data_IF_957518100183
#
_entry.id   IF_957518100183
#
_cell.length_a   1.000
_cell.length_b   1.000
_cell.length_c   1.000
_cell.angle_alpha   90.00
_cell.angle_beta   90.00
_cell.angle_gamma   90.00
#
_symmetry.space_group_name_H-M   'P 1'
#
loop_
_entity.id
_entity.type
_entity.pdbx_description
1 polymer ?
#
# COMPACT_ATOMS: atom_id res chain seq x y z
N UNK A 1 11.42 -10.52 -9.21
CA UNK A 1 10.22 -10.59 -8.75
C UNK A 1 10.71 -11.13 -6.93
N UNK A 2 11.26 -12.29 -6.86
CA UNK A 2 11.73 -12.69 -5.42
C UNK A 2 12.82 -12.37 -4.65
N UNK A 3 13.86 -11.84 -5.51
CA UNK A 3 15.26 -11.26 -4.53
C UNK A 3 14.52 -9.76 -3.71
N UNK A 4 13.73 -8.79 -4.43
CA UNK A 4 13.59 -7.67 -3.98
C UNK A 4 12.46 -7.62 -2.66
N UNK A 5 11.35 -8.71 -2.47
CA UNK A 5 10.39 -9.27 -1.91
C UNK A 5 11.18 -10.07 -0.88
N UNK A 6 12.21 -10.58 -0.71
CA UNK A 6 12.97 -11.92 0.50
C UNK A 6 13.84 -10.71 1.07
N UNK A 7 14.00 -9.29 0.67
CA UNK A 7 14.55 -8.48 1.10
C UNK A 7 13.63 -7.81 2.44
N UNK A 8 12.52 -7.95 2.45
CA UNK A 8 11.24 -7.77 3.65
C UNK A 8 11.81 -8.62 4.74
N UNK A 9 12.30 -9.52 4.52
CA UNK A 9 11.97 -10.97 5.40
C UNK A 9 12.77 -10.11 6.78
N UNK A 10 12.11 -10.75 7.85
CA UNK A 10 12.69 -10.20 9.38
C UNK A 10 12.80 -8.65 9.58
N UNK A 11 11.93 -7.66 8.58
CA UNK A 11 12.18 -6.21 8.64
C UNK A 11 10.79 -5.67 9.43
N UNK A 12 11.27 -4.81 10.38
CA UNK A 12 10.34 -4.35 11.07
C UNK A 12 9.35 -2.91 10.59
N UNK A 13 8.05 -2.59 10.97
CA UNK A 13 7.43 -1.25 10.64
C UNK A 13 8.38 -0.37 10.60
N UNK A 14 8.21 0.81 9.85
CA UNK A 14 9.51 1.86 9.81
C UNK A 14 10.69 1.58 9.01
N UNK A 15 11.39 0.04 9.16
CA UNK A 15 12.32 -0.14 8.51
C UNK A 15 12.80 -0.07 7.04
N UNK A 16 13.22 0.34 6.54
CA UNK A 16 13.44 0.69 5.12
C UNK A 16 14.19 -0.58 4.28
N UNK A 17 13.41 -0.51 3.04
CA UNK A 17 14.29 -1.64 1.96
C UNK A 17 15.85 -1.56 2.35
N UNK A 18 16.39 -2.89 2.80
CA UNK A 18 17.92 -2.87 2.91
C UNK A 18 18.60 -2.51 1.65
N UNK A 19 18.30 -2.83 0.15
CA UNK A 19 18.59 -2.85 -1.17
C UNK A 19 17.95 -1.77 -1.84
N UNK A 20 17.06 -0.70 -0.62
CA UNK A 20 16.97 0.39 -1.93
C UNK A 20 18.18 1.77 -2.19
N UNK A 21 18.97 1.69 -0.96
CA UNK A 21 20.24 2.52 -0.94
C UNK A 21 21.28 2.22 -1.95
N UNK A 22 21.62 0.82 -2.06
CA UNK A 22 22.15 0.30 -3.26
C UNK A 22 21.68 0.82 -4.64
N UNK A 23 20.35 0.23 -4.63
CA UNK A 23 19.70 0.42 -6.33
C UNK A 23 19.31 1.89 -6.56
N UNK A 24 19.68 2.70 -5.60
CA UNK A 24 19.52 4.22 -5.83
C UNK A 24 21.12 4.34 -6.54
N UNK A 25 21.78 4.22 -5.67
CA UNK A 25 23.06 4.18 -6.26
C UNK A 25 23.86 4.27 -7.53
N UNK A 26 23.05 2.88 -7.61
CA UNK A 26 23.85 1.96 -8.63
C UNK A 26 22.94 2.47 -10.24
N UNK A 27 21.66 3.14 -9.91
CA UNK A 27 21.02 3.60 -10.91
C UNK A 27 19.59 2.70 -11.01
N UNK A 28 19.70 1.56 -10.60
CA UNK A 28 18.36 0.59 -10.69
C UNK A 28 17.21 1.19 -10.73
N UNK A 29 16.94 1.88 -9.51
CA UNK A 29 15.96 2.76 -9.43
C UNK A 29 15.61 3.97 -10.53
N UNK A 30 16.55 4.55 -10.95
CA UNK A 30 16.49 5.58 -11.81
C UNK A 30 15.83 4.60 -13.44
N UNK A 31 16.06 3.36 -13.96
CA UNK A 31 16.20 2.97 -15.10
C UNK A 31 14.75 2.04 -14.67
N UNK A 32 13.75 1.71 -13.57
CA UNK A 32 12.88 1.28 -13.22
C UNK A 32 12.19 2.69 -13.11
N UNK A 33 12.12 3.60 -12.86
CA UNK A 33 11.30 5.43 -12.78
C UNK A 33 11.34 4.83 -14.53
N UNK A 34 12.10 5.14 -15.39
CA UNK A 34 12.06 5.59 -16.80
C UNK A 34 11.31 4.38 -17.55
N UNK A 35 11.58 3.28 -16.96
CA UNK A 35 10.30 2.36 -17.58
C UNK A 35 8.92 2.03 -17.48
N UNK A 36 8.39 2.64 -15.81
CA UNK A 36 7.34 2.76 -15.66
C UNK A 36 6.57 3.86 -16.27
N UNK A 37 7.55 5.00 -16.50
CA UNK A 37 6.79 6.57 -17.34
C UNK A 37 6.70 6.04 -18.98
N UNK A 38 7.69 4.79 -19.39
CA UNK A 38 7.45 4.68 -21.01
C UNK A 38 5.81 3.89 -20.81
N UNK A 39 4.84 4.75 -21.35
CA UNK A 39 3.45 4.16 -21.73
C UNK A 39 3.69 3.23 -22.72
N UNK A 40 4.42 2.99 -23.51
CA UNK A 40 4.62 1.55 -24.67
C UNK A 40 4.45 0.57 -23.75
N UNK A 41 4.96 0.34 -22.55
CA UNK A 41 5.37 -1.36 -21.64
C UNK A 41 4.18 -1.18 -20.84
N UNK A 42 3.24 -1.04 -20.86
CA UNK A 42 2.02 -1.12 -20.03
C UNK A 42 1.76 -2.48 -19.20
N UNK A 43 1.78 -3.35 -19.95
CA UNK A 43 1.79 -4.95 -19.50
C UNK A 43 3.17 -5.44 -18.19
N UNK A 44 4.06 -4.19 -18.56
CA UNK A 44 5.25 -5.07 -16.98
C UNK A 44 5.34 -3.38 -15.75
N UNK A 45 4.34 -2.25 -16.23
CA UNK A 45 3.51 -1.18 -15.10
C UNK A 45 3.24 -1.64 -13.61
N UNK A 46 2.39 -2.72 -14.05
CA UNK A 46 1.88 -3.43 -12.23
C UNK A 46 2.97 -3.92 -11.84
N UNK A 47 4.04 -4.91 -12.55
CA UNK A 47 5.43 -5.27 -11.78
C UNK A 47 6.05 -4.29 -11.48
N UNK A 48 6.27 -2.87 -11.89
CA UNK A 48 7.56 -2.41 -11.58
C UNK A 48 6.78 -1.45 -10.48
N UNK A 49 5.68 -1.62 -10.89
CA UNK A 49 4.94 -0.59 -9.65
C UNK A 49 5.14 -0.84 -8.68
N UNK A 50 4.84 -2.41 -8.55
CA UNK A 50 5.16 -3.57 -6.94
C UNK A 50 6.32 -3.26 -6.43
N UNK A 51 7.55 -3.33 -7.61
CA UNK A 51 8.74 -3.76 -6.90
C UNK A 51 9.55 -2.32 -6.72
N UNK A 52 8.97 -1.45 -7.45
CA UNK A 52 8.65 0.34 -6.53
C UNK A 52 8.33 0.10 -5.07
N UNK A 53 7.04 -0.17 -5.22
CA UNK A 53 6.20 0.04 -3.76
C UNK A 53 7.10 -0.86 -2.36
N UNK A 54 7.72 -1.81 -2.67
CA UNK A 54 9.03 -2.78 -1.99
C UNK A 54 9.88 -1.91 -1.84
N UNK A 55 10.59 -1.55 -3.02
CA UNK A 55 11.79 -1.04 -2.11
C UNK A 55 11.33 0.41 -1.00
N UNK A 56 10.48 1.06 -1.75
CA UNK A 56 9.94 2.68 -1.19
C UNK A 56 9.64 2.28 0.32
N UNK A 57 9.29 1.10 0.80
CA UNK A 57 8.67 0.64 2.13
C UNK A 57 9.86 1.73 3.47
N UNK A 58 8.35 2.64 4.03
CA UNK A 58 8.91 3.51 4.72
C UNK A 58 9.55 4.67 4.43
N UNK A 59 9.50 4.86 3.01
CA UNK A 59 10.45 5.92 2.24
C UNK A 59 9.78 6.54 1.20
N UNK A 60 9.40 8.16 1.33
CA UNK A 60 9.40 8.98 0.60
C UNK A 60 9.12 8.16 -1.48
N UNK A 61 7.57 8.23 -1.98
CA UNK A 61 8.01 8.18 -2.76
C UNK A 61 8.30 9.64 -3.60
N UNK A 62 9.18 9.58 -4.53
CA UNK A 62 9.60 10.47 -6.19
C UNK A 62 8.03 11.11 -6.16
N UNK A 63 8.39 12.42 -6.26
CA UNK A 63 6.71 13.08 -6.38
C UNK A 63 6.21 12.72 -7.93
N UNK A 64 7.55 12.62 -8.90
CA UNK A 64 6.82 12.20 -10.42
C UNK A 64 6.49 11.04 -10.17
N UNK A 65 6.05 10.06 -9.41
CA UNK A 65 5.58 8.87 -9.72
C UNK A 65 4.50 8.54 -8.85
N UNK A 66 4.46 9.24 -7.41
CA UNK A 66 4.22 8.60 -6.38
C UNK A 66 2.52 8.22 -6.49
N UNK A 67 1.95 9.12 -6.95
CA UNK A 67 0.37 8.83 -7.97
C UNK A 67 0.18 7.58 -8.18
N UNK A 68 0.93 7.59 -9.17
CA UNK A 68 1.03 6.26 -10.34
C UNK A 68 1.05 5.40 -9.51
N UNK A 69 1.86 5.33 -9.04
CA UNK A 69 2.36 4.08 -8.38
C UNK A 69 1.44 3.68 -6.99
N UNK A 70 0.64 4.44 -6.17
CA UNK A 70 -0.25 4.39 -5.55
C UNK A 70 -1.53 3.43 -6.24
N UNK A 71 -1.71 4.33 -7.19
CA UNK A 71 -2.78 3.84 -7.82
C UNK A 71 -2.93 2.46 -8.75
N UNK A 72 -2.00 2.32 -9.35
CA UNK A 72 -1.29 0.84 -10.15
C UNK A 72 -1.64 0.01 -8.59
N UNK A 73 -1.05 0.16 -7.29
CA UNK A 73 -1.48 -0.75 -6.15
C UNK A 73 -3.23 -0.97 -5.88
N UNK A 74 -3.67 0.33 -6.09
CA UNK A 74 -5.11 0.81 -5.49
C UNK A 74 -5.44 -0.99 -6.60
N UNK A 75 -5.03 -0.24 -8.22
CA UNK A 75 -6.31 -1.09 -8.81
C UNK A 75 -6.01 -2.83 -9.35
N UNK A 76 -4.81 -2.97 -8.83
CA UNK A 76 -4.43 -4.62 -8.81
C UNK A 76 -4.46 -5.32 -7.56
N UNK A 77 -5.07 -4.62 -6.67
CA UNK A 77 -5.33 -5.01 -5.11
C UNK A 77 -4.28 -5.28 -4.45
N UNK A 78 -2.97 -4.78 -5.32
CA UNK A 78 -1.81 -4.88 -4.32
C UNK A 78 -1.27 -4.32 -2.49
N UNK A 79 -2.69 -4.60 -2.07
CA UNK A 79 -2.86 -4.06 -0.65
C UNK A 79 -1.54 -4.41 0.67
N UNK A 80 -0.73 -5.40 0.23
CA UNK A 80 0.28 -5.49 1.11
C UNK A 80 1.34 -4.84 0.65
N UNK A 81 1.86 -3.88 -0.78
CA UNK A 81 2.27 -2.82 -0.82
C UNK A 81 2.17 -2.00 -0.79
N UNK A 82 0.68 -1.54 -0.51
CA UNK A 82 0.35 -0.38 -0.18
C UNK A 82 0.64 -0.28 1.02
N UNK A 83 0.43 -0.92 2.15
CA UNK A 83 0.50 -0.99 3.26
C UNK A 83 2.02 -0.68 3.87
N UNK A 84 3.14 -1.46 2.89
CA UNK A 84 4.67 -0.78 3.16
C UNK A 84 4.45 0.84 3.01
N UNK A 85 4.11 1.19 1.78
CA UNK A 85 3.91 2.59 1.64
C UNK A 85 3.18 3.43 2.42
N UNK A 86 2.66 3.04 3.28
CA UNK A 86 1.70 3.65 4.39
C UNK A 86 2.52 3.77 5.60
N UNK A 87 3.83 3.19 5.61
CA UNK A 87 4.84 3.60 6.99
C UNK A 87 5.42 5.17 6.66
N UNK A 88 4.97 5.55 5.72
CA UNK A 88 5.54 7.24 5.72
C UNK A 88 4.53 8.20 5.52
N UNK A 89 4.78 8.82 6.23
CA UNK A 89 3.37 10.23 5.94
C UNK A 89 3.74 10.82 4.50
N UNK A 90 4.49 11.15 4.31
CA UNK A 90 4.74 11.50 2.71
C UNK A 90 3.82 10.77 1.35
N UNK A 91 3.24 9.60 1.70
CA UNK A 91 2.57 8.86 0.80
C UNK A 91 1.04 8.82 1.25
N UNK A 92 0.91 9.74 2.32
CA UNK A 92 -0.93 9.12 2.95
C UNK A 92 -1.95 9.75 2.49
N UNK A 93 -1.36 11.07 1.57
CA UNK A 93 -2.35 11.35 1.29
C UNK A 93 -3.34 11.33 -0.61
N UNK A 94 -1.93 10.72 -0.99
CA UNK A 94 -2.24 10.14 -2.08
C UNK A 94 -2.95 8.67 -2.18
N UNK A 95 -2.30 8.06 -0.88
CA UNK A 95 -2.85 6.78 -0.84
C UNK A 95 -4.55 6.57 -0.13
N UNK A 96 -4.95 8.24 0.91
CA UNK A 96 -5.75 8.34 1.05
C UNK A 96 -7.03 9.24 -0.25
N UNK A 97 -6.33 9.49 -1.40
CA UNK A 97 -7.23 10.29 -2.46
C UNK A 97 -8.25 9.26 -2.39
N UNK A 98 -8.92 10.07 -3.19
CA UNK A 98 -10.83 9.30 -3.40
C UNK A 98 -11.62 8.82 -2.48
N UNK A 99 -11.10 9.10 -1.12
CA UNK A 99 -11.97 8.50 -0.48
C UNK A 99 -11.25 7.11 0.09
N UNK A 100 -10.43 6.58 -0.18
CA UNK A 100 -9.99 5.21 -0.44
C UNK A 100 -9.96 4.32 1.19
N UNK A 101 -10.30 5.14 2.29
CA UNK A 101 -9.99 4.89 3.55
C UNK A 101 -11.77 4.24 3.99
N UNK A 102 -12.43 4.82 2.99
CA UNK A 102 -14.07 4.07 3.01
C UNK A 102 -14.17 2.45 2.38
N UNK A 103 -13.16 2.43 1.29
CA UNK A 103 -13.09 0.61 1.01
C UNK A 103 -12.46 -0.03 1.67
N UNK A 104 -12.14 -0.08 3.28
CA UNK A 104 -11.62 -0.83 4.00
C UNK A 104 -12.23 -1.40 4.89
N UNK A 105 -12.10 -2.49 4.72
CA UNK A 105 -12.82 -3.80 5.48
C UNK A 105 -13.98 -3.88 4.94
N UNK A 106 -14.72 -3.43 3.20
CA UNK A 106 -15.62 -3.84 2.48
C UNK A 106 -15.57 -5.24 2.05
N UNK A 107 -14.30 -5.39 1.70
CA UNK A 107 -14.07 -7.70 1.34
C UNK A 107 -12.91 -8.06 2.18
N UNK A 108 -13.69 -9.10 2.32
CA UNK A 108 -13.11 -10.23 3.48
C UNK A 108 -11.99 -10.75 3.05
N UNK A 109 -11.77 -10.97 2.00
CA UNK A 109 -10.59 -10.97 1.05
C UNK A 109 -9.06 -10.70 1.81
N UNK A 110 -9.63 -9.36 1.85
CA UNK A 110 -8.27 -8.46 2.05
C UNK A 110 -7.99 -8.24 3.55
N UNK A 111 -8.84 -8.83 4.66
CA UNK A 111 -9.46 -8.55 5.55
C UNK A 111 -8.04 -7.96 6.59
N UNK A 112 -6.93 -8.98 6.74
CA UNK A 112 -5.47 -8.47 6.76
C UNK A 112 -4.74 -7.69 6.22
N UNK A 113 -4.69 -7.59 5.37
CA UNK A 113 -4.16 -6.13 4.13
C UNK A 113 -5.20 -5.21 4.49
N UNK A 114 -6.29 -4.93 4.61
CA UNK A 114 -6.67 -3.54 5.33
C UNK A 114 -6.36 -2.98 6.81
N UNK A 115 -6.29 -4.55 7.64
CA UNK A 115 -5.69 -4.12 8.76
C UNK A 115 -4.42 -3.20 8.66
N UNK A 116 -3.38 -3.59 7.89
CA UNK A 116 -2.24 -3.53 8.12
C UNK A 116 -1.97 -2.15 7.38
N UNK A 117 -2.82 -1.64 6.39
CA UNK A 117 -2.64 -0.32 5.69
C UNK A 117 -3.14 0.28 6.85
N UNK A 118 -4.92 -0.03 7.86
CA UNK A 118 -5.23 1.00 9.21
C UNK A 118 -4.08 0.89 10.08
N UNK A 119 -3.39 -0.03 10.00
CA UNK A 119 -2.62 0.56 11.43
C UNK A 119 -1.39 1.15 10.46
N UNK A 120 -0.83 1.17 9.58
CA UNK A 120 0.06 2.09 9.40
C UNK A 120 0.31 3.72 8.97
N UNK A 121 -1.42 3.23 8.62
CA UNK A 121 -1.98 5.36 8.39
C UNK A 121 -2.33 5.56 9.98
N UNK A 122 -3.15 4.65 10.49
CA UNK A 122 -3.03 5.57 12.01
C UNK A 122 -1.36 5.68 13.07
N UNK A 123 -0.59 4.79 12.69
CA UNK A 123 1.06 4.72 13.33
C UNK A 123 1.71 6.23 12.64
N UNK A 124 1.58 6.23 11.32
CA UNK A 124 2.68 6.76 10.83
C UNK A 124 2.01 8.60 10.41
N UNK A 125 0.61 8.64 10.40
CA UNK A 125 0.07 9.53 9.58
C UNK A 125 0.14 10.33 10.64
N UNK A 126 -0.48 11.95 9.78
CA UNK A 126 -0.73 12.80 10.65
C UNK A 126 -2.40 13.06 11.99
N UNK A 127 -2.51 14.12 12.78
CA UNK A 127 -3.63 13.52 12.97
C UNK A 127 -5.12 13.54 12.67
N UNK A 128 -4.67 14.65 11.29
CA UNK A 128 -6.13 14.93 10.75
C UNK A 128 -6.33 13.15 9.23
N UNK A 129 -5.27 12.55 8.94
CA UNK A 129 -5.13 11.34 8.79
C UNK A 129 -5.91 10.54 9.71
N UNK A 130 -4.87 10.31 10.88
CA UNK A 130 -5.90 9.55 11.74
C UNK A 130 -7.15 9.50 12.07
N UNK A 131 -7.60 10.85 12.21
CA UNK A 131 -9.06 11.37 12.34
C UNK A 131 -9.93 10.63 11.38
N UNK A 132 -9.88 10.72 9.94
CA UNK A 132 -9.88 10.27 9.05
C UNK A 132 -10.35 9.00 8.61
N UNK A 133 -8.92 8.17 9.02
CA UNK A 133 -9.60 6.64 9.05
C UNK A 133 -10.20 6.34 10.13
N UNK A 134 -10.20 6.61 11.49
CA UNK A 134 -10.61 5.94 12.31
C UNK A 134 -12.48 6.36 12.31
N UNK A 135 -13.24 7.45 11.67
CA UNK A 135 -14.32 7.81 11.10
C UNK A 135 -14.69 6.85 10.47
N UNK A 136 -13.89 6.24 8.85
CA UNK A 136 -14.53 5.67 8.38
C UNK A 136 -14.51 3.99 8.72
N UNK A 137 -13.92 3.52 9.60
CA UNK A 137 -13.42 2.05 9.74
C UNK A 137 -14.40 1.76 10.98
N UNK A 138 -14.24 2.67 12.11
CA UNK A 138 -14.96 2.32 13.13
C UNK A 138 -15.99 1.42 13.68
N UNK A 139 -16.69 1.80 12.21
CA UNK A 139 -18.44 1.13 12.57
C UNK A 139 -18.30 -0.27 12.19
N UNK A 140 -17.33 -0.30 10.92
CA UNK A 140 -17.05 -1.64 10.13
C UNK A 140 -16.35 -2.40 10.83
N UNK A 141 -15.30 -2.23 11.69
CA UNK A 141 -14.09 -3.17 12.43
C UNK A 141 -15.09 -3.51 13.38
N UNK A 142 -16.55 -2.75 14.48
CA UNK A 142 -17.53 -3.05 15.23
C UNK A 142 -18.33 -4.43 14.47
N UNK A 143 -18.77 -4.15 13.35
CA UNK A 143 -19.29 -5.69 12.54
C UNK A 143 -18.84 -6.43 12.35
N UNK A 144 -17.07 -6.26 12.41
CA UNK A 144 -16.53 -7.68 12.61
C UNK A 144 -16.17 -9.09 13.75
N UNK A 145 -16.90 -8.22 14.71
CA UNK A 145 -17.92 -9.06 15.88
C UNK A 145 -18.83 -10.08 15.73
N UNK A 146 -19.46 -9.45 14.82
CA UNK A 146 -20.80 -10.02 14.41
C UNK A 146 -20.72 -11.21 13.54
N UNK A 147 -20.96 -12.02 14.00
CA UNK A 147 -21.03 -13.86 13.21
C UNK A 147 -21.94 -13.91 11.72
N UNK A 148 -23.06 -13.05 12.13
CA UNK A 148 -24.19 -12.89 11.21
C UNK A 148 -23.46 -12.32 9.85
N UNK A 149 -23.29 -10.78 10.62
CA UNK A 149 -22.68 -9.73 9.28
C UNK A 149 -20.88 -10.46 8.71
N UNK A 150 -20.32 -11.23 8.87
CA UNK A 150 -19.30 -11.78 9.06
C UNK A 150 -19.57 -12.99 7.99
N UNK A 151 -21.03 -13.66 8.15
CA UNK A 151 -21.50 -14.61 7.04
C UNK A 151 -21.57 -14.23 5.82
N UNK A 152 -22.43 -12.50 5.80
CA UNK A 152 -22.83 -12.24 4.48
C UNK A 152 -22.01 -11.68 4.16
N UNK A 153 -20.98 -11.40 4.54
CA UNK A 153 -19.35 -10.96 4.07
C UNK A 153 -19.32 -11.74 2.85
N UNK A 154 -18.87 -13.29 3.78
CA UNK A 154 -18.55 -14.56 3.24
C UNK A 154 -19.50 -14.99 2.30
N UNK A 155 -20.49 -14.89 2.21
CA UNK A 155 -21.67 -15.20 1.06
C UNK A 155 -21.25 -14.29 -0.39
N UNK A 156 -20.83 -12.99 -0.03
CA UNK A 156 -20.94 -12.34 -0.90
C UNK A 156 -19.70 -12.35 -2.07
N UNK A 157 -19.36 -13.00 -1.25
CA UNK A 157 -17.62 -13.78 -2.56
C UNK A 157 -17.59 -15.27 -3.73
N UNK A 158 -18.74 -15.80 -3.21
CA UNK A 158 -19.64 -16.82 -4.00
C UNK A 158 -20.41 -16.25 -4.86
#
# INVERSE_FOLDING_TARGET
FNIISSGLEGLKEGEKHPFHQQLEQDGTIAKLIQSFKDRIKKDIHSSIAQILAILYKANQLPVEIRRDVIEEQKMNNNFDELALLAECLENHDEILAGEFEQNLFEDVTYIFQYFNITLSLLGFGSEANQKRVISAVEEKVKHLSDAEYVNDLIKRKG
#
